data_IF_707331324192
#
_entry.id   IF_707331324192
#
_cell.length_a   1.000
_cell.length_b   1.000
_cell.length_c   1.000
_cell.angle_alpha   90.00
_cell.angle_beta   90.00
_cell.angle_gamma   90.00
#
_symmetry.space_group_name_H-M   'P 1'
#
loop_
_entity.id
_entity.type
_entity.pdbx_description
1 polymer ?
#
# COMPACT_ATOMS: atom_id res chain seq x y z
N UNK A 1 -0.93 -9.34 11.84
CA UNK A 1 0.23 -9.24 10.61
C UNK A 1 1.17 -8.69 10.93
N UNK A 2 2.26 -8.91 11.89
CA UNK A 2 3.54 -8.63 12.15
C UNK A 2 4.28 -7.76 11.06
N UNK A 3 4.89 -6.95 10.06
CA UNK A 3 5.62 -6.41 9.65
C UNK A 3 7.00 -6.87 9.66
N UNK A 4 8.03 -7.78 9.14
CA UNK A 4 9.21 -7.92 9.84
C UNK A 4 10.12 -6.71 9.71
N UNK A 5 10.99 -6.65 10.73
CA UNK A 5 11.85 -5.57 11.42
C UNK A 5 13.00 -5.33 9.83
N UNK A 6 13.31 -5.69 9.46
CA UNK A 6 13.73 -4.83 7.84
C UNK A 6 13.27 -4.47 7.04
N UNK A 7 11.63 -4.83 7.04
CA UNK A 7 10.91 -4.19 6.25
C UNK A 7 10.48 -2.85 6.45
N UNK A 8 10.10 -2.86 7.79
CA UNK A 8 9.96 -1.56 8.86
C UNK A 8 11.07 -0.77 8.68
N UNK A 9 12.12 -1.32 8.65
CA UNK A 9 13.40 0.17 8.36
C UNK A 9 13.86 0.63 7.26
N UNK A 10 13.38 -0.46 6.03
CA UNK A 10 13.28 0.10 4.64
C UNK A 10 12.16 0.93 4.01
N UNK A 11 10.91 0.86 4.70
CA UNK A 11 9.89 1.93 4.59
C UNK A 11 10.13 3.24 4.87
N UNK A 12 10.15 4.29 3.79
CA UNK A 12 9.79 5.65 4.75
C UNK A 12 8.86 5.54 6.23
N UNK A 13 9.40 6.43 6.69
CA UNK A 13 8.44 6.69 8.02
C UNK A 13 8.54 8.39 8.04
N UNK A 14 7.58 8.70 8.60
CA UNK A 14 7.19 9.86 9.21
C UNK A 14 6.82 9.71 10.96
N UNK A 15 7.47 11.19 11.49
CA UNK A 15 6.93 11.24 12.98
C UNK A 15 5.87 11.82 13.31
N UNK A 16 5.55 12.53 12.37
CA UNK A 16 4.01 13.29 12.31
C UNK A 16 2.97 12.48 11.52
N UNK A 17 1.63 12.86 11.93
CA UNK A 17 0.80 12.38 11.10
C UNK A 17 -0.17 12.97 9.68
N UNK A 18 0.79 14.18 10.41
CA UNK A 18 0.09 15.58 8.95
C UNK A 18 1.19 15.43 8.02
N UNK A 19 2.48 15.22 8.79
CA UNK A 19 3.52 15.30 7.54
C UNK A 19 3.27 14.26 6.74
N UNK A 20 2.88 12.71 7.09
CA UNK A 20 2.26 12.03 6.72
C UNK A 20 1.45 12.02 5.52
N UNK A 21 0.34 12.50 6.10
CA UNK A 21 -1.13 12.83 5.24
C UNK A 21 -0.42 13.84 3.77
N UNK A 22 0.55 14.69 4.26
CA UNK A 22 0.83 15.52 3.07
C UNK A 22 1.78 14.92 2.09
N UNK A 23 2.47 14.17 2.10
CA UNK A 23 3.40 13.35 1.62
C UNK A 23 2.35 11.82 0.63
N UNK A 24 1.29 11.93 1.28
CA UNK A 24 -0.02 10.86 0.80
C UNK A 24 -0.58 11.44 -0.49
N UNK A 25 -0.93 12.98 -0.16
CA UNK A 25 -1.53 13.80 -1.00
C UNK A 25 -0.72 13.87 -2.07
N UNK A 26 0.33 13.95 -2.40
CA UNK A 26 1.69 13.93 -3.87
C UNK A 26 1.19 12.44 -4.85
N UNK A 27 0.66 11.58 -4.13
CA UNK A 27 0.83 10.31 -4.69
C UNK A 27 -0.40 10.37 -5.68
N UNK A 28 -0.37 10.32 -6.88
CA UNK A 28 -1.68 9.81 -8.19
C UNK A 28 -2.77 8.64 -7.82
N UNK A 29 -2.06 8.09 -6.91
CA UNK A 29 -2.89 6.72 -6.29
C UNK A 29 -3.35 6.84 -4.89
N UNK A 30 -4.37 6.17 -4.55
CA UNK A 30 -5.12 6.34 -2.78
C UNK A 30 -4.25 5.38 -2.23
N UNK A 31 -2.89 6.23 -1.34
CA UNK A 31 -2.32 6.11 -0.31
C UNK A 31 -2.92 6.53 1.12
N UNK A 32 -2.19 5.36 2.35
CA UNK A 32 -3.22 6.18 3.43
C UNK A 32 -2.05 5.90 4.34
N UNK A 33 -1.92 6.91 5.23
CA UNK A 33 -0.89 6.82 6.30
C UNK A 33 -1.58 5.70 7.78
N UNK A 34 -0.70 4.96 8.09
CA UNK A 34 -1.17 3.88 8.84
C UNK A 34 -0.01 4.09 9.93
N UNK A 35 -0.37 3.80 11.42
CA UNK A 35 0.31 3.79 12.84
C UNK A 35 1.01 2.19 12.49
N UNK A 36 2.33 2.59 12.94
CA UNK A 36 3.36 0.86 12.68
C UNK A 36 3.49 0.70 14.22
N UNK A 37 3.01 -0.57 14.64
CA UNK A 37 2.80 -1.25 15.46
C UNK A 37 4.10 -1.28 16.42
N UNK A 38 5.06 -1.31 15.45
CA UNK A 38 6.61 -1.94 15.44
C UNK A 38 7.31 -0.83 15.90
N UNK A 39 7.51 0.61 14.94
CA UNK A 39 8.18 1.68 15.13
C UNK A 39 7.79 2.44 15.76
N UNK A 40 6.22 2.60 15.88
CA UNK A 40 5.05 3.69 16.37
C UNK A 40 5.10 5.00 15.58
N UNK A 41 5.97 4.50 14.40
CA UNK A 41 5.38 5.90 13.08
C UNK A 41 4.79 5.77 12.37
N UNK A 42 4.66 7.34 11.20
CA UNK A 42 3.84 6.71 10.35
C UNK A 42 4.17 6.56 9.18
N UNK A 43 3.77 5.06 8.38
CA UNK A 43 3.93 4.23 7.29
C UNK A 43 2.79 4.95 5.79
N UNK A 44 3.48 4.82 4.63
CA UNK A 44 1.85 4.84 3.59
C UNK A 44 2.23 3.27 3.49
N UNK A 45 0.54 3.05 3.01
CA UNK A 45 0.20 1.78 2.59
C UNK A 45 -0.84 2.08 1.23
N UNK A 46 -0.69 1.85 0.50
CA UNK A 46 -1.91 1.36 -0.82
C UNK A 46 -2.45 0.72 -0.76
N UNK A 47 -3.66 0.79 -0.89
CA UNK A 47 -4.79 -0.05 -0.87
C UNK A 47 -5.02 -0.93 -2.36
N UNK A 48 -4.05 -0.29 -3.51
CA UNK A 48 -3.36 -1.26 -4.54
C UNK A 48 -3.13 -2.93 -4.23
N UNK A 49 -2.74 -3.39 -3.06
CA UNK A 49 -1.77 -4.59 -2.70
C UNK A 49 -3.15 -5.65 -3.05
N UNK A 50 -3.51 -6.68 -3.90
CA UNK A 50 -4.24 -7.54 -4.11
C UNK A 50 -5.38 -7.20 -4.96
N UNK A 51 -5.49 -5.41 -5.64
CA UNK A 51 -6.10 -5.62 -7.22
C UNK A 51 -5.40 -6.49 -8.18
N UNK A 52 -5.59 -7.90 -8.12
CA UNK A 52 -5.40 -8.42 -9.25
C UNK A 52 -5.98 -8.50 -10.50
N UNK A 53 -5.18 -7.33 -11.59
CA UNK A 53 -5.79 -7.15 -12.60
C UNK A 53 -6.29 -8.43 -13.08
N UNK A 54 -7.62 -8.65 -13.73
CA UNK A 54 -7.72 -9.26 -14.78
C UNK A 54 -7.14 -9.21 -16.08
N UNK A 55 -6.78 -10.55 -16.32
CA UNK A 55 -6.09 -10.59 -17.32
C UNK A 55 -7.28 -10.23 -18.82
N UNK A 56 -7.13 -9.81 -19.80
CA UNK A 56 -8.03 -9.52 -21.00
C UNK A 56 -7.82 -10.24 -21.49
N UNK A 57 -8.71 -11.13 -22.07
CA UNK A 57 -8.72 -12.32 -22.95
C UNK A 57 -8.42 -13.45 -22.98
N UNK A 58 -8.99 -14.65 -22.23
CA UNK A 58 -9.64 -15.92 -22.77
C UNK A 58 -10.87 -16.30 -22.35
N UNK A 59 -11.36 -15.86 -23.76
CA UNK A 59 -12.92 -16.19 -23.94
C UNK A 59 -12.34 -17.59 -24.76
N UNK A 60 -12.65 -18.89 -24.17
CA UNK A 60 -13.00 -19.82 -24.92
C UNK A 60 -14.50 -20.13 -25.27
N UNK A 61 -14.45 -19.80 -26.65
CA UNK A 61 -15.63 -19.96 -27.33
C UNK A 61 -16.28 -21.77 -27.27
N UNK A 62 -17.14 -22.19 -26.83
CA UNK A 62 -17.59 -23.79 -27.16
C UNK A 62 -18.51 -23.62 -26.91
N UNK A 63 -19.45 -23.35 -28.49
CA UNK A 63 -20.48 -23.79 -28.52
C UNK A 63 -21.08 -25.09 -29.42
N UNK A 64 -21.97 -25.47 -29.35
CA UNK A 64 -21.72 -26.94 -29.37
C UNK A 64 -22.28 -27.48 -31.29
#
# INVERSE_FOLDING_TARGET
MRTRARICKKKVCFADQGEAMAVAARFAYDVRPYRCDRCGHYHLTSRLKGKRIPRPGSERSNED
#
